data_IF_553284550136
#
_entry.id   IF_553284550136
#
_cell.length_a   1.000
_cell.length_b   1.000
_cell.length_c   1.000
_cell.angle_alpha   90.00
_cell.angle_beta   90.00
_cell.angle_gamma   90.00
#
_symmetry.space_group_name_H-M   'P 1'
#
loop_
_entity.id
_entity.type
_entity.pdbx_description
1 polymer ?
#
# COMPACT_ATOMS: atom_id res chain seq x y z
N UNK A 1 39.22 58.58 -43.45
CA UNK A 1 38.13 58.06 -44.34
C UNK A 1 37.59 57.03 -43.61
N UNK A 2 36.57 57.08 -42.55
CA UNK A 2 34.64 57.28 -43.22
C UNK A 2 34.61 55.77 -44.12
N UNK A 3 33.99 54.56 -44.13
CA UNK A 3 32.68 54.48 -43.15
C UNK A 3 32.05 53.61 -43.69
N UNK A 4 31.31 52.54 -42.37
CA UNK A 4 30.16 52.07 -42.77
C UNK A 4 29.71 51.79 -44.12
N UNK A 5 29.86 50.53 -44.11
CA UNK A 5 28.63 49.79 -45.37
C UNK A 5 28.34 48.63 -45.21
N UNK A 6 28.72 47.51 -43.83
CA UNK A 6 28.57 45.80 -44.41
C UNK A 6 27.66 45.48 -42.94
N UNK A 7 27.51 46.25 -42.32
CA UNK A 7 26.73 46.50 -40.24
C UNK A 7 25.26 46.07 -40.70
N UNK A 8 24.88 47.23 -41.45
CA UNK A 8 23.42 47.56 -41.96
C UNK A 8 22.81 46.58 -43.09
N UNK A 9 23.69 45.90 -43.67
CA UNK A 9 23.14 45.06 -45.35
C UNK A 9 22.89 43.47 -44.28
N UNK A 10 23.71 43.19 -43.23
CA UNK A 10 23.89 41.70 -42.99
C UNK A 10 22.49 41.98 -42.02
N UNK A 11 22.53 42.79 -41.30
CA UNK A 11 21.45 43.03 -40.16
C UNK A 11 19.84 43.08 -40.96
N UNK A 12 19.56 43.55 -41.74
CA UNK A 12 18.53 43.59 -43.03
C UNK A 12 18.00 42.22 -43.74
N UNK A 13 19.09 41.60 -44.02
CA UNK A 13 18.79 40.32 -44.80
C UNK A 13 18.24 38.86 -43.55
N UNK A 14 19.25 39.57 -42.52
CA UNK A 14 18.66 38.44 -41.16
C UNK A 14 17.43 38.68 -41.04
N UNK A 15 17.07 40.28 -40.92
CA UNK A 15 15.76 40.65 -40.32
C UNK A 15 14.44 39.63 -41.70
N UNK A 16 14.42 40.21 -43.06
CA UNK A 16 13.60 39.71 -43.66
C UNK A 16 13.77 38.08 -43.82
N UNK A 17 14.86 37.02 -43.54
CA UNK A 17 14.31 36.05 -43.16
C UNK A 17 13.68 35.28 -42.42
N UNK A 18 13.82 36.11 -41.39
CA UNK A 18 13.15 35.32 -40.06
C UNK A 18 11.36 35.83 -39.86
N UNK A 19 11.47 37.06 -40.59
CA UNK A 19 9.97 37.34 -40.94
C UNK A 19 9.57 36.54 -41.96
N UNK A 20 10.05 35.55 -43.01
CA UNK A 20 9.68 34.29 -43.97
C UNK A 20 9.08 33.66 -43.63
N UNK A 21 10.08 33.03 -42.43
CA UNK A 21 10.08 31.81 -41.31
C UNK A 21 8.75 31.38 -40.50
N UNK A 22 8.45 32.51 -40.25
CA UNK A 22 7.64 33.07 -39.10
C UNK A 22 5.94 33.21 -40.16
N UNK A 23 5.78 32.98 -41.06
CA UNK A 23 4.75 32.81 -41.98
C UNK A 23 4.13 31.16 -42.12
N UNK A 24 4.34 30.26 -41.19
CA UNK A 24 3.80 28.99 -40.90
C UNK A 24 2.42 29.29 -40.83
N UNK A 25 1.16 29.48 -41.63
CA UNK A 25 0.04 29.48 -41.62
C UNK A 25 -0.64 29.45 -40.36
N UNK A 26 -1.47 30.02 -39.62
CA UNK A 26 -2.58 29.73 -39.01
C UNK A 26 -3.22 29.45 -39.70
N UNK A 27 -3.70 28.14 -40.54
CA UNK A 27 -4.67 27.17 -40.73
C UNK A 27 -6.07 27.28 -39.80
N UNK A 28 -6.74 28.23 -40.08
CA UNK A 28 -7.82 28.35 -38.87
C UNK A 28 -8.76 27.02 -38.48
N UNK A 29 -8.29 26.35 -37.49
CA UNK A 29 -8.31 25.32 -36.86
C UNK A 29 -9.71 24.85 -36.77
N UNK A 30 -10.70 24.23 -37.88
CA UNK A 30 -12.00 24.56 -37.93
C UNK A 30 -12.23 24.00 -36.06
N UNK A 31 -13.58 24.35 -35.99
CA UNK A 31 -14.26 24.36 -34.72
C UNK A 31 -14.42 22.72 -34.09
N UNK A 32 -14.36 22.19 -34.67
CA UNK A 32 -14.47 20.48 -34.93
C UNK A 32 -13.39 19.96 -34.63
N UNK A 33 -12.01 20.30 -35.64
CA UNK A 33 -10.39 19.69 -34.70
C UNK A 33 -10.44 19.99 -33.77
N UNK A 34 -10.58 21.36 -33.00
CA UNK A 34 -10.04 21.80 -31.61
C UNK A 34 -11.30 20.98 -30.46
N UNK A 35 -12.73 20.57 -31.01
CA UNK A 35 -13.10 19.89 -30.19
C UNK A 35 -12.72 18.50 -29.92
N UNK A 36 -12.13 17.62 -31.28
CA UNK A 36 -12.07 16.09 -30.85
C UNK A 36 -10.33 16.24 -30.01
N UNK A 37 -9.82 17.38 -30.52
CA UNK A 37 -8.40 17.40 -29.48
C UNK A 37 -8.77 17.52 -28.30
N UNK A 38 -9.77 18.19 -27.61
CA UNK A 38 -9.86 18.72 -26.17
C UNK A 38 -10.51 17.77 -25.85
N UNK A 39 -11.33 16.46 -26.18
CA UNK A 39 -12.08 15.46 -26.37
C UNK A 39 -10.96 14.36 -25.91
N UNK A 40 -10.01 14.22 -26.77
CA UNK A 40 -9.29 13.20 -26.43
C UNK A 40 -7.99 13.79 -25.23
N UNK A 41 -7.19 14.94 -25.02
CA UNK A 41 -7.35 15.37 -23.91
C UNK A 41 -7.57 14.90 -22.61
N UNK A 42 -8.81 15.37 -22.83
CA UNK A 42 -10.20 14.79 -21.42
C UNK A 42 -10.11 13.54 -21.41
N UNK A 43 -9.90 12.62 -22.08
CA UNK A 43 -10.26 11.07 -22.10
C UNK A 43 -8.51 10.80 -21.48
N UNK A 44 -8.19 11.01 -22.07
CA UNK A 44 -6.14 10.73 -21.48
C UNK A 44 -6.10 10.78 -20.23
N UNK A 45 -6.44 12.29 -19.58
CA UNK A 45 -6.67 12.93 -18.06
C UNK A 45 -7.37 11.79 -17.33
N UNK A 46 -8.71 11.59 -17.85
CA UNK A 46 -9.61 10.93 -17.21
C UNK A 46 -8.68 9.29 -17.10
N UNK A 47 -8.32 8.69 -17.85
CA UNK A 47 -7.72 7.97 -17.98
C UNK A 47 -6.55 7.14 -17.34
N UNK A 48 -5.77 8.72 -16.98
CA UNK A 48 -4.64 8.72 -15.82
C UNK A 48 -5.11 8.68 -14.62
N UNK A 49 -6.07 9.09 -14.49
CA UNK A 49 -6.48 9.23 -12.41
C UNK A 49 -7.12 7.42 -12.33
N UNK A 50 -7.47 6.92 -13.12
CA UNK A 50 -8.11 4.98 -12.41
C UNK A 50 -6.88 4.52 -12.21
N UNK A 51 -5.51 4.86 -12.78
CA UNK A 51 -4.69 3.71 -11.91
C UNK A 51 -3.66 3.76 -11.08
N UNK A 52 -3.58 5.36 -11.09
CA UNK A 52 -2.75 5.83 -9.69
C UNK A 52 -3.24 4.86 -8.25
N UNK A 53 -4.45 4.85 -8.00
CA UNK A 53 -4.67 4.54 -6.21
C UNK A 53 -3.96 2.77 -5.94
N UNK A 54 -4.17 2.09 -7.67
CA UNK A 54 -3.67 0.72 -6.81
C UNK A 54 -2.31 0.39 -7.01
N UNK A 55 -1.33 1.49 -7.63
CA UNK A 55 -0.18 0.71 -7.61
C UNK A 55 0.85 1.81 -6.20
N UNK A 56 0.13 2.46 -5.44
CA UNK A 56 0.32 2.77 -4.13
C UNK A 56 -0.02 2.11 -3.46
N UNK A 57 -1.31 1.64 -3.20
CA UNK A 57 -1.10 0.33 -2.43
C UNK A 57 -0.65 -1.03 -2.52
N UNK A 58 -0.09 -1.07 -3.83
CA UNK A 58 0.91 -2.25 -3.83
C UNK A 58 2.27 -2.19 -3.30
N UNK A 59 2.41 -0.59 -3.51
CA UNK A 59 3.73 -0.62 -2.56
C UNK A 59 3.76 -0.69 -0.95
N UNK A 60 2.34 0.26 -0.77
CA UNK A 60 2.00 -0.37 1.11
C UNK A 60 1.88 -1.47 1.33
N UNK A 61 1.34 -2.32 0.52
CA UNK A 61 1.40 -4.04 0.73
C UNK A 61 2.58 -4.72 1.32
N UNK A 62 3.49 -4.08 -0.51
CA UNK A 62 5.32 -4.64 0.01
C UNK A 62 5.80 -4.20 1.11
N UNK A 63 5.40 -3.41 1.25
CA UNK A 63 5.82 -2.64 2.91
C UNK A 63 5.80 -3.65 4.04
N UNK A 64 4.39 -3.51 3.88
CA UNK A 64 3.47 -4.35 5.40
C UNK A 64 4.19 -5.75 4.98
N UNK A 65 4.13 -6.09 4.22
CA UNK A 65 4.78 -7.85 4.29
C UNK A 65 6.25 -7.72 4.61
N UNK A 66 6.92 -6.82 4.48
CA UNK A 66 8.53 -6.84 4.84
C UNK A 66 8.55 -6.71 6.37
N UNK A 67 7.59 -5.38 6.89
CA UNK A 67 7.32 -4.88 8.40
C UNK A 67 6.91 -6.56 8.75
N UNK A 68 5.90 -7.23 8.79
CA UNK A 68 5.48 -8.53 9.40
C UNK A 68 6.63 -9.45 9.38
N UNK A 69 7.63 -9.66 8.56
CA UNK A 69 8.47 -10.76 7.80
C UNK A 69 10.07 -10.63 9.52
N UNK A 70 10.05 -8.93 9.55
CA UNK A 70 11.01 -8.76 10.30
C UNK A 70 10.05 -8.74 11.59
N UNK A 71 8.83 -8.87 12.08
CA UNK A 71 8.21 -8.58 12.94
C UNK A 71 8.24 -10.14 13.57
N UNK A 72 8.31 -11.23 12.92
CA UNK A 72 7.92 -13.05 13.12
C UNK A 72 9.28 -13.15 13.48
N UNK A 73 10.46 -12.61 12.70
CA UNK A 73 11.68 -12.80 13.68
C UNK A 73 12.20 -12.14 14.89
N UNK A 74 11.67 -11.05 14.62
CA UNK A 74 11.62 -10.37 16.40
C UNK A 74 10.84 -11.26 17.35
N UNK A 75 9.88 -11.88 17.09
CA UNK A 75 8.75 -12.67 18.11
C UNK A 75 9.48 -14.10 18.62
N UNK A 76 9.74 -14.63 17.17
CA UNK A 76 10.75 -15.83 17.70
C UNK A 76 12.03 -15.58 18.68
N UNK A 77 12.45 -14.13 18.58
CA UNK A 77 13.87 -13.84 19.25
C UNK A 77 13.57 -13.63 20.83
N UNK A 78 12.12 -12.89 20.82
CA UNK A 78 11.39 -12.45 22.40
C UNK A 78 11.14 -13.87 22.74
N UNK A 79 10.23 -14.93 22.13
CA UNK A 79 10.02 -16.03 22.74
C UNK A 79 11.23 -16.91 23.10
N UNK A 80 12.30 -17.14 22.31
CA UNK A 80 13.28 -17.75 22.99
C UNK A 80 14.19 -16.89 24.01
N UNK A 81 14.47 -16.17 24.05
CA UNK A 81 14.57 -15.10 25.10
C UNK A 81 14.07 -15.03 26.52
N UNK A 82 13.02 -15.20 26.52
CA UNK A 82 11.65 -15.71 28.00
C UNK A 82 11.02 -14.33 28.03
N UNK A 83 11.46 -13.37 26.87
CA UNK A 83 10.55 -11.80 27.74
C UNK A 83 9.49 -11.75 26.56
N UNK A 84 8.76 -12.71 26.16
CA UNK A 84 7.79 -12.97 25.22
C UNK A 84 6.65 -13.74 25.89
N UNK A 85 5.90 -13.95 27.43
CA UNK A 85 5.07 -14.71 28.01
C UNK A 85 3.92 -15.20 27.27
N UNK A 86 3.23 -16.08 27.03
CA UNK A 86 1.71 -16.60 27.17
C UNK A 86 0.87 -15.97 27.68
N UNK A 87 0.19 -15.24 27.49
CA UNK A 87 -0.97 -14.43 28.78
C UNK A 87 -1.00 -13.30 29.42
N UNK A 88 0.71 -13.23 29.36
CA UNK A 88 0.86 -12.60 30.14
C UNK A 88 1.72 -11.23 29.47
N UNK A 89 2.39 -10.76 28.36
CA UNK A 89 2.88 -9.93 27.93
C UNK A 89 1.63 -8.91 26.90
N UNK A 90 1.44 -8.09 27.34
CA UNK A 90 0.40 -7.07 26.26
C UNK A 90 1.41 -6.28 25.02
N UNK A 91 -0.07 -5.72 24.41
CA UNK A 91 0.61 -4.42 23.89
C UNK A 91 1.03 -3.46 24.41
N UNK A 92 0.98 -2.90 25.56
CA UNK A 92 1.75 -2.39 25.77
C UNK A 92 3.20 -2.14 26.21
N UNK A 93 3.44 -3.71 26.63
CA UNK A 93 5.32 -4.05 26.58
C UNK A 93 6.01 -4.35 25.29
N UNK A 94 4.82 -4.93 24.35
CA UNK A 94 5.65 -5.01 23.07
C UNK A 94 5.08 -3.88 22.36
N UNK A 95 4.17 -3.00 22.66
CA UNK A 95 4.82 -1.69 21.56
C UNK A 95 6.44 -0.97 21.42
N UNK A 96 6.93 -0.97 22.88
CA UNK A 96 8.27 -0.33 22.41
C UNK A 96 9.74 -1.52 22.23
N UNK A 97 9.47 -2.97 22.06
CA UNK A 97 10.10 -4.15 21.49
C UNK A 97 10.05 -3.76 19.87
N UNK A 98 11.41 -4.82 19.79
CA UNK A 98 11.68 -4.59 17.93
C UNK A 98 10.14 -5.46 17.06
N UNK A 99 9.39 -6.62 18.14
CA UNK A 99 7.75 -6.99 17.36
C UNK A 99 7.25 -5.55 16.78
N UNK A 100 7.60 -4.68 17.31
CA UNK A 100 6.46 -3.87 16.96
C UNK A 100 7.65 -2.48 16.06
N UNK A 101 8.33 -2.06 15.82
CA UNK A 101 9.29 -1.41 15.99
C UNK A 101 9.72 -1.08 13.89
N UNK A 102 9.21 -1.82 12.90
CA UNK A 102 8.72 -1.74 11.54
C UNK A 102 7.52 -1.24 11.58
N UNK A 103 6.17 -0.56 12.21
CA UNK A 103 5.10 -0.28 11.68
C UNK A 103 5.19 1.35 12.09
N UNK A 104 3.91 2.01 12.10
CA UNK A 104 4.02 3.40 12.36
C UNK A 104 3.21 3.15 13.91
N UNK A 105 4.09 4.35 14.80
CA UNK A 105 3.57 4.64 16.06
C UNK A 105 3.50 5.75 16.53
N UNK A 106 2.06 6.45 16.42
CA UNK A 106 1.93 7.77 16.97
C UNK A 106 2.30 8.08 17.86
N UNK A 107 3.60 9.53 18.37
CA UNK A 107 3.30 9.63 19.65
C UNK A 107 2.85 10.00 20.34
N UNK A 108 2.53 9.97 21.83
CA UNK A 108 1.75 10.00 22.56
C UNK A 108 0.38 9.30 22.95
N UNK A 109 0.33 8.19 21.58
CA UNK A 109 -0.65 7.00 21.54
C UNK A 109 -0.30 5.61 22.06
N UNK A 110 -0.40 4.80 22.48
CA UNK A 110 -0.28 3.80 22.60
C UNK A 110 -1.11 2.21 21.08
N UNK A 111 -1.31 3.55 19.77
CA UNK A 111 -1.84 2.85 18.88
C UNK A 111 -0.73 2.58 18.01
N UNK A 112 -0.39 0.85 17.00
CA UNK A 112 -0.13 1.22 16.31
C UNK A 112 -0.89 0.82 15.09
N UNK A 113 -0.10 1.35 13.77
CA UNK A 113 -0.87 1.36 12.64
C UNK A 113 0.23 0.75 11.54
N UNK A 114 -1.02 -0.21 10.30
CA UNK A 114 -0.65 -0.55 9.48
C UNK A 114 -0.01 0.34 8.64
N UNK A 115 0.29 -0.03 7.24
CA UNK A 115 0.76 0.89 6.04
C UNK A 115 -0.75 1.60 5.25
N UNK A 116 -1.93 0.94 5.81
CA UNK A 116 -3.32 1.31 5.23
C UNK A 116 -3.66 2.25 6.27
N UNK A 117 -3.24 2.77 7.32
CA UNK A 117 -3.65 3.52 8.79
C UNK A 117 -4.87 2.90 9.46
N UNK A 118 -4.91 1.38 9.26
CA UNK A 118 -5.44 0.98 10.58
C UNK A 118 -5.49 0.84 11.38
N UNK A 119 -5.54 0.56 12.70
CA UNK A 119 -5.10 -0.42 13.93
C UNK A 119 -4.40 -1.76 13.83
N UNK A 120 -3.30 -1.53 14.69
CA UNK A 120 -2.71 -3.13 14.64
C UNK A 120 -2.95 -3.43 16.46
N UNK A 121 -3.27 -4.41 16.77
CA UNK A 121 -3.12 -4.92 18.05
C UNK A 121 -2.01 -6.16 18.22
N UNK A 122 -1.07 -6.03 19.19
CA UNK A 122 -0.35 -7.49 19.54
C UNK A 122 -0.69 -7.62 21.16
N UNK A 123 -0.85 -8.47 21.23
CA UNK A 123 -1.03 -9.01 22.49
C UNK A 123 -0.27 -10.68 22.24
N UNK A 124 0.57 -10.84 23.40
CA UNK A 124 1.05 -12.53 23.59
C UNK A 124 -0.22 -13.72 23.26
N UNK A 125 0.01 -14.54 22.28
CA UNK A 125 -0.72 -15.79 22.65
C UNK A 125 -1.12 -16.10 24.23
N UNK A 126 -2.92 -16.83 23.70
CA UNK A 126 -3.34 -17.49 25.34
C UNK A 126 -2.00 -18.57 25.85
N UNK A 127 -2.63 -18.44 26.97
CA UNK A 127 -1.33 -19.56 27.73
C UNK A 127 -2.21 -21.10 27.17
N UNK A 128 -3.33 -21.10 26.70
CA UNK A 128 -3.71 -22.76 26.50
C UNK A 128 -4.46 -22.54 24.61
N UNK A 129 -4.03 -21.72 24.38
CA UNK A 129 -3.90 -21.09 23.15
C UNK A 129 -3.28 -22.20 21.75
N UNK A 130 -3.25 -21.90 20.73
CA UNK A 130 -2.90 -21.95 19.43
C UNK A 130 -2.32 -21.46 19.00
N UNK A 131 -0.43 -20.96 18.47
CA UNK A 131 0.09 -21.64 19.14
C UNK A 131 0.69 -21.34 20.70
N UNK A 132 1.29 -22.66 21.10
CA UNK A 132 1.88 -22.42 22.49
C UNK A 132 2.55 -21.30 23.23
N UNK A 133 3.28 -20.55 22.31
CA UNK A 133 3.92 -18.91 22.49
C UNK A 133 4.06 -18.38 21.06
N UNK A 134 4.03 -17.57 21.45
CA UNK A 134 4.05 -16.01 20.37
C UNK A 134 3.00 -15.01 20.66
N UNK A 135 2.32 -14.54 19.62
CA UNK A 135 1.74 -13.37 19.52
C UNK A 135 0.59 -13.68 18.86
N UNK A 136 -0.70 -12.81 19.36
CA UNK A 136 -2.09 -12.79 18.10
C UNK A 136 -2.07 -11.59 18.10
N UNK A 137 -2.14 -11.37 16.80
CA UNK A 137 -2.47 -9.88 16.09
C UNK A 137 -3.80 -9.77 15.34
N UNK A 138 -4.12 -8.21 15.47
CA UNK A 138 -5.48 -7.96 15.10
C UNK A 138 -4.94 -6.60 14.62
N UNK A 139 -5.09 -7.01 13.05
CA UNK A 139 -5.23 -5.96 12.10
C UNK A 139 -6.20 -5.27 11.20
N UNK A 140 -6.71 -3.91 11.30
CA UNK A 140 -8.04 -3.77 10.60
C UNK A 140 -8.20 -2.66 9.72
N UNK A 141 -9.25 -2.63 8.53
CA UNK A 141 -8.73 -2.00 7.51
C UNK A 141 -7.79 -1.63 6.06
N UNK A 142 -8.08 -3.12 6.27
CA UNK A 142 -7.29 -3.47 4.81
C UNK A 142 -8.29 -3.46 3.34
N UNK A 143 -7.54 -2.74 2.22
CA UNK A 143 -8.56 -2.57 1.31
C UNK A 143 -8.59 -4.15 0.96
N UNK A 144 -9.85 -4.97 0.17
CA UNK A 144 -10.47 -6.18 0.51
C UNK A 144 -9.49 -6.91 -0.63
N UNK A 145 -8.65 -6.53 -2.13
CA UNK A 145 -7.49 -6.63 -3.35
C UNK A 145 -6.19 -6.82 -1.94
N UNK A 146 -5.66 -6.10 -1.46
CA UNK A 146 -4.65 -6.22 -0.58
C UNK A 146 -4.50 -7.27 0.30
N UNK A 147 -6.30 -7.41 1.68
CA UNK A 147 -6.27 -8.55 2.12
C UNK A 147 -5.87 -9.79 1.64
N UNK A 148 -6.31 -10.04 0.21
CA UNK A 148 -6.61 -11.51 -1.25
C UNK A 148 -4.97 -11.27 -1.03
N UNK A 149 -4.03 -10.33 -1.41
CA UNK A 149 -2.65 -10.57 -1.63
C UNK A 149 -2.03 -10.98 -0.15
N UNK A 150 -2.28 -10.78 0.65
CA UNK A 150 -1.18 -9.79 1.64
C UNK A 150 -1.69 -11.64 2.69
N UNK A 151 -2.78 -12.20 2.79
CA UNK A 151 -3.38 -13.21 3.18
C UNK A 151 -2.53 -14.36 2.77
N UNK A 152 -3.20 -14.68 0.80
CA UNK A 152 -2.19 -15.71 0.25
C UNK A 152 -0.92 -15.81 0.67
N UNK A 153 0.22 -14.29 0.67
CA UNK A 153 1.52 -14.59 0.40
C UNK A 153 1.97 -15.03 1.51
N UNK A 154 1.41 -14.34 2.77
CA UNK A 154 1.64 -14.57 4.18
C UNK A 154 1.33 -15.87 5.05
N UNK A 155 0.12 -16.40 4.57
CA UNK A 155 -0.06 -17.68 4.87
C UNK A 155 1.35 -18.58 5.62
N UNK A 156 2.53 -18.36 5.02
CA UNK A 156 3.32 -19.82 5.52
C UNK A 156 3.26 -19.49 6.68
N UNK A 157 3.64 -17.85 7.08
CA UNK A 157 4.24 -17.44 8.73
C UNK A 157 3.53 -17.68 9.52
N UNK A 158 2.04 -17.38 9.26
CA UNK A 158 1.25 -17.59 10.13
C UNK A 158 0.88 -18.96 11.07
N UNK A 159 0.75 -19.61 12.13
CA UNK A 159 0.11 -20.56 13.12
C UNK A 159 -1.48 -20.03 12.69
N UNK A 160 -1.97 -19.55 12.87
CA UNK A 160 -3.61 -19.29 12.55
C UNK A 160 -3.96 -17.66 12.09
N UNK A 161 -4.97 -18.11 11.40
CA UNK A 161 -5.39 -17.08 9.85
C UNK A 161 -6.86 -17.15 10.22
N UNK A 162 -7.40 -15.68 10.75
CA UNK A 162 -8.65 -15.48 10.36
C UNK A 162 -9.28 -13.97 9.50
N UNK A 163 -10.15 -13.74 8.86
CA UNK A 163 -10.49 -12.68 7.83
C UNK A 163 -11.75 -12.52 8.46
N UNK A 164 -11.84 -11.38 8.41
CA UNK A 164 -13.36 -10.89 8.93
C UNK A 164 -14.13 -11.77 9.98
N UNK A 165 -13.57 -12.15 10.70
CA UNK A 165 -14.03 -13.32 11.73
C UNK A 165 -14.14 -15.08 11.39
N UNK A 166 -13.88 -15.33 9.61
CA UNK A 166 -13.92 -16.42 8.95
C UNK A 166 -12.51 -17.40 9.24
N UNK A 167 -12.65 -18.09 9.88
CA UNK A 167 -11.36 -18.79 10.64
C UNK A 167 -10.71 -19.50 8.89
N UNK A 168 -9.71 -19.16 8.66
CA UNK A 168 -9.19 -19.43 7.07
C UNK A 168 -7.80 -20.59 7.53
N UNK A 169 -7.38 -20.50 8.84
CA UNK A 169 -6.27 -21.51 9.64
C UNK A 169 -6.51 -21.86 10.51
N UNK A 170 -6.27 -22.86 11.34
CA UNK A 170 -5.92 -23.09 12.53
C UNK A 170 -5.36 -24.43 12.67
N UNK A 171 -5.33 -24.77 13.90
CA UNK A 171 -4.48 -26.04 14.19
C UNK A 171 -5.51 -27.59 13.68
N UNK A 172 -6.15 -27.42 13.03
CA UNK A 172 -6.50 -28.85 12.45
C UNK A 172 -7.18 -28.43 11.00
N UNK A 173 -7.11 -27.02 10.47
CA UNK A 173 -7.95 -26.50 9.58
C UNK A 173 -7.32 -25.56 8.65
N UNK A 174 -7.44 -26.01 7.11
CA UNK A 174 -6.30 -25.04 6.46
C UNK A 174 -7.19 -24.52 4.96
N UNK A 175 -8.20 -23.51 5.02
CA UNK A 175 -9.04 -23.24 4.30
C UNK A 175 -8.45 -21.89 3.55
N UNK A 176 -7.42 -22.06 2.27
CA UNK A 176 -6.35 -20.99 1.70
C UNK A 176 -7.37 -21.25 0.59
N UNK A 177 -8.33 -22.02 0.30
CA UNK A 177 -9.11 -21.60 -0.92
C UNK A 177 -10.60 -20.20 -0.73
N UNK A 178 -10.47 -20.12 0.73
CA UNK A 178 -11.63 -19.07 1.17
C UNK A 178 -10.86 -17.76 0.85
N UNK A 179 -9.57 -17.29 1.38
CA UNK A 179 -9.09 -16.18 1.48
C UNK A 179 -10.01 -15.06 0.40
N UNK A 180 -9.64 -15.32 -0.82
CA UNK A 180 -10.67 -14.01 -1.82
C UNK A 180 -11.74 -14.04 -1.09
N UNK A 181 -12.64 -14.87 -0.60
CA UNK A 181 -14.25 -14.79 -0.23
C UNK A 181 -14.13 -14.08 1.01
N UNK A 182 -12.92 -14.04 2.10
CA UNK A 182 -13.72 -13.90 2.95
C UNK A 182 -13.12 -12.38 3.22
N UNK A 183 -11.94 -11.71 2.74
CA UNK A 183 -11.45 -10.47 2.16
C UNK A 183 -12.52 -9.77 1.65
N UNK A 184 -13.90 -10.12 1.39
CA UNK A 184 -14.64 -9.50 0.49
C UNK A 184 -16.30 -9.45 0.98
N UNK A 185 -16.01 -10.56 2.18
CA UNK A 185 -17.51 -10.82 2.69
C UNK A 185 -16.87 -10.96 4.20
N UNK A 186 -17.75 -11.07 5.19
CA UNK A 186 -17.74 -10.84 6.63
C UNK A 186 -18.42 -12.55 6.95
N UNK A 187 -18.60 -12.49 8.15
CA UNK A 187 -19.05 -13.99 8.16
C UNK A 187 -20.54 -14.17 8.99
N UNK A 188 -21.09 -13.28 8.08
CA UNK A 188 -22.28 -13.32 7.73
C UNK A 188 -23.18 -13.36 6.33
N UNK A 189 -21.48 -13.50 5.51
CA UNK A 189 -22.14 -13.14 3.69
C UNK A 189 -22.19 -11.91 3.46
N UNK A 190 -21.86 -10.65 4.31
CA UNK A 190 -22.47 -9.16 4.04
C UNK A 190 -20.69 -9.08 2.98
N UNK A 191 -21.10 -8.27 2.06
CA UNK A 191 -19.89 -7.90 1.24
C UNK A 191 -19.45 -6.49 2.11
N UNK A 192 -18.00 -6.19 1.83
CA UNK A 192 -17.32 -5.94 2.75
C UNK A 192 -16.12 -5.54 1.86
N UNK A 193 -15.59 -3.64 2.08
CA UNK A 193 -14.29 -3.15 0.91
C UNK A 193 -12.86 -3.21 1.76
N UNK A 194 -13.58 -3.36 2.99
CA UNK A 194 -12.22 -3.24 3.79
C UNK A 194 -12.17 -4.96 4.78
N UNK A 195 -11.10 -5.70 5.03
CA UNK A 195 -11.10 -6.62 5.83
C UNK A 195 -10.06 -6.18 7.31
N UNK A 196 -10.68 -7.34 8.36
CA UNK A 196 -10.06 -7.29 9.52
C UNK A 196 -9.16 -8.43 9.73
N UNK A 197 -7.86 -8.61 9.99
CA UNK A 197 -7.31 -9.85 9.75
C UNK A 197 -6.73 -9.96 11.33
N UNK A 198 -7.01 -11.17 11.36
CA UNK A 198 -6.58 -11.98 12.55
C UNK A 198 -6.00 -13.18 12.94
N UNK A 199 -4.48 -13.03 13.02
CA UNK A 199 -3.48 -13.79 12.81
C UNK A 199 -2.41 -14.38 14.17
N UNK A 200 -2.08 -15.11 14.68
CA UNK A 200 -1.06 -15.72 15.26
C UNK A 200 0.38 -16.00 14.46
N UNK A 201 1.73 -15.30 15.42
CA UNK A 201 2.98 -15.88 15.23
C UNK A 201 3.02 -16.47 16.01
N UNK A 202 3.89 -18.12 15.52
CA UNK A 202 4.58 -18.67 16.77
C UNK A 202 5.83 -18.38 17.01
N UNK A 203 6.50 -18.33 18.19
CA UNK A 203 7.76 -17.91 18.46
C UNK A 203 8.58 -19.52 18.54
#
# INVERSE_FOLDING_TARGET
MNAFTDANAIAQIKHKLVKRLNKHGQRGVTLVELSVAVAVMGLIMAGAMVGVPRLMNNVKLSQEMKDWQMSVLAVQNAVAAGTLIAGQTKQAEIRPTAIAEPFNRPAGTTTILNRFGGEITIDAVDKSGYPSSGVTVKSVGYPSSQCEDFAAKMNGLFATLSINGNVIKSKTENKIDQISKSCTQDSNSAAMTQADLEFTIAG
#
